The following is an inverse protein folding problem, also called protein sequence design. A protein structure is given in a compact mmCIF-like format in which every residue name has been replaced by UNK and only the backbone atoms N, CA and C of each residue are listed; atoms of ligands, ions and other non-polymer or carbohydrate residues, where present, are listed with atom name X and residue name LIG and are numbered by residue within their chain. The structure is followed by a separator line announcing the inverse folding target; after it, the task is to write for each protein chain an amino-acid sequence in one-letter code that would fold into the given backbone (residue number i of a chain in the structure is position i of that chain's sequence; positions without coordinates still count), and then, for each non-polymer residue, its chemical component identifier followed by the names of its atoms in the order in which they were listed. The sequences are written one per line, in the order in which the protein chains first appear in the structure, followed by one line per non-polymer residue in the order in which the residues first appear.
data_IF_526284536401
#
_entry.id   IF_526284536401
#
_cell.length_a   1.000
_cell.length_b   1.000
_cell.length_c   1.000
_cell.angle_alpha   90.00
_cell.angle_beta   90.00
_cell.angle_gamma   90.00
#
_symmetry.space_group_name_H-M   'P 1'
#
loop_
_entity.id
_entity.type
_entity.pdbx_description
1 polymer ?
#
# COMPACT_ATOMS: atom_id res chain seq x y z
N UNK A 1 -25.76 -4.71 -31.20
CA UNK A 1 -24.62 -4.21 -31.44
C UNK A 1 -23.78 -5.42 -31.36
N UNK A 2 -22.75 -4.88 -32.41
CA UNK A 2 -22.14 -5.98 -32.82
C UNK A 2 -20.68 -6.11 -31.60
N UNK A 3 -20.08 -7.46 -31.41
CA UNK A 3 -19.21 -7.82 -30.40
C UNK A 3 -17.73 -6.90 -30.55
N UNK A 4 -17.34 -6.19 -31.55
CA UNK A 4 -16.33 -5.19 -31.60
C UNK A 4 -16.75 -4.17 -31.69
N UNK A 5 -18.13 -3.87 -31.26
CA UNK A 5 -18.52 -2.10 -30.71
C UNK A 5 -18.55 -2.51 -28.95
N UNK A 6 -19.01 -3.79 -28.06
CA UNK A 6 -18.99 -3.65 -26.54
C UNK A 6 -17.23 -3.63 -26.58
N UNK A 7 -16.28 -4.39 -27.03
CA UNK A 7 -14.70 -4.15 -26.99
C UNK A 7 -14.26 -2.84 -27.05
N UNK A 8 -14.80 -1.99 -27.77
CA UNK A 8 -14.31 -0.45 -27.79
C UNK A 8 -14.88 0.12 -26.88
N UNK A 9 -16.27 0.31 -26.57
CA UNK A 9 -16.72 0.80 -25.35
C UNK A 9 -15.52 0.31 -23.96
N UNK A 10 -15.65 -0.79 -23.65
CA UNK A 10 -14.92 -1.30 -22.39
C UNK A 10 -13.84 -1.35 -22.52
N UNK A 11 -13.20 -0.94 -23.77
CA UNK A 11 -11.42 -0.12 -23.63
C UNK A 11 -11.59 1.55 -23.24
N UNK A 12 -12.54 2.14 -23.87
CA UNK A 12 -12.78 2.93 -23.35
C UNK A 12 -13.21 3.90 -21.82
N UNK A 13 -13.86 2.46 -21.25
CA UNK A 13 -14.24 2.37 -19.56
C UNK A 13 -13.37 2.35 -19.39
N UNK A 14 -12.28 1.11 -19.33
CA UNK A 14 -10.90 1.20 -18.91
C UNK A 14 -10.29 2.42 -18.91
N UNK A 15 -10.06 2.94 -19.98
CA UNK A 15 -9.07 3.52 -20.42
C UNK A 15 -9.37 5.50 -19.03
N UNK A 16 -10.65 5.52 -19.27
CA UNK A 16 -11.29 6.70 -18.46
C UNK A 16 -11.16 6.26 -16.58
N UNK A 17 -11.27 4.78 -16.20
CA UNK A 17 -11.03 4.65 -14.94
C UNK A 17 -9.47 4.42 -14.43
N UNK A 18 -8.26 3.99 -15.79
CA UNK A 18 -6.86 4.33 -15.27
C UNK A 18 -6.77 5.65 -15.39
N UNK A 19 -7.38 6.84 -16.16
CA UNK A 19 -6.87 8.05 -16.03
C UNK A 19 -7.51 8.28 -14.83
N UNK A 20 -8.62 8.03 -14.16
CA UNK A 20 -9.38 8.79 -13.03
C UNK A 20 -8.00 8.11 -11.85
N UNK A 21 -7.96 6.90 -12.14
CA UNK A 21 -6.50 6.09 -10.92
C UNK A 21 -5.13 7.09 -10.83
N UNK A 22 -4.41 7.15 -12.44
CA UNK A 22 -3.52 8.25 -12.07
C UNK A 22 -3.89 9.22 -11.95
N UNK A 23 -4.72 10.33 -12.55
CA UNK A 23 -4.68 11.68 -11.39
C UNK A 23 -5.30 11.28 -9.96
N UNK A 24 -5.90 10.21 -9.37
CA UNK A 24 -6.01 10.51 -8.06
C UNK A 24 -4.89 10.12 -7.51
N UNK A 25 -3.58 9.79 -7.98
CA UNK A 25 -2.15 8.96 -8.02
C UNK A 25 -1.52 10.15 -7.52
N UNK A 26 -1.46 11.00 -9.06
CA UNK A 26 -1.06 12.59 -8.83
C UNK A 26 -1.91 13.34 -8.15
N UNK A 27 -1.93 13.19 -6.71
CA UNK A 27 -2.51 14.25 -5.90
C UNK A 27 -0.69 14.95 -5.71
N UNK A 28 -1.34 16.01 -6.19
CA UNK A 28 0.06 17.26 -6.41
C UNK A 28 0.97 17.58 -5.49
N UNK A 29 1.85 16.15 -4.83
CA UNK A 29 3.07 16.58 -3.65
C UNK A 29 4.13 17.45 -4.94
N UNK A 30 3.91 18.43 -5.03
CA UNK A 30 5.00 19.22 -6.04
C UNK A 30 5.53 19.55 -4.70
N UNK A 31 5.99 18.79 -4.13
CA UNK A 31 7.27 19.02 -3.04
C UNK A 31 8.77 19.34 -3.77
N UNK A 32 9.36 20.20 -3.90
CA UNK A 32 10.63 20.73 -3.69
C UNK A 32 11.62 19.25 -3.60
N UNK A 33 12.65 19.52 -4.27
CA UNK A 33 13.81 18.50 -3.97
C UNK A 33 14.27 18.74 -2.35
N UNK A 34 14.23 20.11 -1.97
CA UNK A 34 15.23 20.37 -0.40
C UNK A 34 13.82 20.10 0.38
N UNK A 35 12.39 19.94 0.02
CA UNK A 35 11.39 19.80 1.03
C UNK A 35 11.58 18.33 1.27
N UNK A 36 11.83 18.08 0.21
CA UNK A 36 11.57 16.11 0.44
C UNK A 36 13.21 15.55 0.69
N UNK A 37 14.62 16.23 1.23
CA UNK A 37 15.54 15.77 1.76
C UNK A 37 14.82 16.54 3.30
N UNK A 38 14.07 17.45 3.67
CA UNK A 38 14.10 17.51 5.15
C UNK A 38 12.94 16.40 5.52
N UNK A 39 11.85 16.55 4.68
CA UNK A 39 10.87 15.51 5.66
C UNK A 39 11.06 14.18 5.82
N UNK A 40 11.99 13.60 4.16
CA UNK A 40 12.22 12.15 4.48
C UNK A 40 12.66 11.60 5.75
N UNK A 41 13.78 12.50 6.02
CA UNK A 41 14.99 11.61 7.54
C UNK A 41 13.33 11.46 8.45
N UNK A 42 12.04 12.83 9.00
CA UNK A 42 11.43 12.51 10.13
C UNK A 42 10.01 11.79 9.53
N UNK A 43 9.81 11.52 8.17
CA UNK A 43 8.70 10.50 8.08
C UNK A 43 9.52 8.89 8.24
N UNK A 44 10.78 8.80 7.75
CA UNK A 44 11.81 7.83 7.98
C UNK A 44 11.89 6.87 9.40
N UNK A 45 11.19 8.07 10.36
CA UNK A 45 11.88 7.70 11.67
C UNK A 45 10.38 7.03 12.22
N UNK A 46 9.20 7.41 11.83
CA UNK A 46 7.93 7.26 12.71
C UNK A 46 6.99 6.43 11.27
N UNK A 47 6.86 5.05 11.52
CA UNK A 47 5.99 4.67 10.54
C UNK A 47 4.78 4.42 10.20
N UNK A 48 4.27 5.10 11.27
CA UNK A 48 3.10 5.28 11.26
C UNK A 48 2.84 6.83 10.72
N UNK A 49 3.35 7.74 10.96
CA UNK A 49 3.41 9.24 10.19
C UNK A 49 3.92 8.84 8.89
N UNK A 50 4.60 7.93 8.03
CA UNK A 50 5.00 7.80 6.77
C UNK A 50 3.88 7.16 6.22
N UNK A 51 2.90 6.11 6.74
CA UNK A 51 2.13 5.46 6.59
C UNK A 51 0.61 6.79 5.93
N UNK A 52 0.31 7.11 6.86
CA UNK A 52 -0.66 8.79 7.23
C UNK A 52 -0.28 9.52 6.29
N UNK A 53 1.12 9.96 6.08
CA UNK A 53 1.57 10.79 4.55
C UNK A 53 1.35 10.30 3.06
N UNK A 54 1.72 9.03 2.97
CA UNK A 54 1.89 8.39 2.45
C UNK A 54 0.31 7.80 1.38
N UNK A 55 -0.62 7.09 2.60
CA UNK A 55 -1.72 6.64 2.03
C UNK A 55 -2.60 7.27 2.66
N UNK A 56 -3.03 8.27 2.68
CA UNK A 56 -4.24 9.21 3.15
C UNK A 56 -5.65 8.47 2.97
N UNK A 57 -5.62 8.53 1.49
CA UNK A 57 -7.18 7.40 1.41
C UNK A 57 -7.41 6.21 2.59
N UNK A 58 -6.41 5.45 2.81
CA UNK A 58 -6.71 4.55 3.76
C UNK A 58 -6.60 4.71 5.29
N UNK A 59 -6.20 6.00 5.04
CA UNK A 59 -6.30 6.40 6.75
C UNK A 59 -6.61 7.60 7.38
N UNK A 60 -8.28 7.24 6.79
CA UNK A 60 -9.66 8.44 6.69
C UNK A 60 -10.22 7.96 8.40
N UNK A 61 -9.57 6.68 8.98
CA UNK A 61 -9.90 6.78 10.39
C UNK A 61 -8.62 6.48 11.53
N UNK A 62 -8.26 6.75 12.37
CA UNK A 62 -7.02 6.31 13.50
C UNK A 62 -7.00 4.46 13.23
N UNK A 63 -5.87 4.54 13.14
CA UNK A 63 -5.12 2.92 13.64
C UNK A 63 -5.76 2.72 14.84
N UNK A 64 -6.18 1.47 15.01
CA UNK A 64 -6.42 1.00 16.14
C UNK A 64 -4.98 -0.02 16.95
N UNK A 65 -5.13 0.31 18.58
CA UNK A 65 -3.95 -0.01 19.10
C UNK A 65 -2.87 -1.08 18.96
N UNK A 66 -3.89 -1.95 18.47
CA UNK A 66 -3.45 -3.67 17.94
C UNK A 66 -2.73 -3.55 16.42
N UNK A 67 -2.97 -2.47 15.76
CA UNK A 67 -2.66 -2.43 14.44
C UNK A 67 -1.23 -1.48 14.42
N UNK A 68 -1.43 -0.38 15.35
CA UNK A 68 -0.22 0.23 15.40
C UNK A 68 0.84 -0.52 16.18
N UNK A 69 0.56 -1.23 17.63
CA UNK A 69 1.85 -2.23 17.85
C UNK A 69 2.23 -3.29 17.00
N UNK A 70 1.48 -3.78 15.94
CA UNK A 70 1.79 -5.06 14.95
C UNK A 70 3.09 -4.23 13.78
N UNK A 71 2.73 -3.22 13.84
CA UNK A 71 2.95 -2.44 12.78
C UNK A 71 4.85 -2.25 13.56
N UNK A 72 4.65 -1.68 14.94
CA UNK A 72 5.82 -1.08 14.98
C UNK A 72 6.93 -2.30 15.70
N UNK A 73 6.17 -3.52 15.53
CA UNK A 73 7.04 -5.27 15.90
C UNK A 73 8.03 -5.33 14.94
N UNK A 74 7.26 -5.49 13.91
CA UNK A 74 7.43 -5.64 12.77
C UNK A 74 8.09 -4.75 12.11
N UNK A 75 8.63 -3.80 12.21
CA UNK A 75 9.75 -2.39 12.17
C UNK A 75 10.60 -2.57 12.28
N UNK A 76 10.56 -2.71 13.91
CA UNK A 76 11.80 -2.21 15.12
C UNK A 76 12.52 -3.49 14.81
N UNK A 77 11.90 -5.01 14.82
CA UNK A 77 12.93 -5.71 14.43
C UNK A 77 13.51 -6.03 13.17
N UNK A 78 14.66 -6.64 13.24
CA UNK A 78 15.32 -7.15 11.77
C UNK A 78 15.28 -8.57 11.11
N UNK A 79 15.11 -9.45 12.76
CA UNK A 79 14.07 -10.90 12.53
C UNK A 79 12.98 -10.83 13.54
N UNK A 80 12.12 -11.18 12.80
CA UNK A 80 10.77 -11.29 13.49
C UNK A 80 10.01 -11.97 12.73
N UNK A 81 9.01 -12.50 12.99
CA UNK A 81 7.88 -13.09 13.15
C UNK A 81 6.42 -12.99 13.91
N UNK A 82 5.70 -12.48 13.12
CA UNK A 82 4.54 -12.15 13.68
C UNK A 82 3.18 -12.88 12.94
N UNK A 83 1.97 -13.73 13.81
CA UNK A 83 0.51 -14.17 13.69
C UNK A 83 0.02 -12.74 13.88
N UNK A 84 -0.90 -12.55 12.68
CA UNK A 84 -1.92 -11.93 12.49
C UNK A 84 -3.51 -12.39 12.96
N UNK A 85 -3.78 -12.85 13.69
CA UNK A 85 -5.34 -13.92 14.27
C UNK A 85 -6.26 -12.95 14.51
N UNK A 86 -6.26 -11.61 14.03
CA UNK A 86 -7.01 -10.85 14.05
C UNK A 86 -8.32 -10.88 13.24
N UNK A 87 -9.72 -10.53 13.63
CA UNK A 87 -10.96 -10.99 13.31
C UNK A 87 -11.43 -10.16 11.91
N UNK A 88 -12.30 -10.77 11.11
CA UNK A 88 -12.39 -10.68 9.41
C UNK A 88 -12.60 -8.89 9.83
N UNK A 89 -12.46 -8.81 8.96
CA UNK A 89 -12.87 -7.21 8.38
C UNK A 89 -11.87 -5.94 9.59
N UNK A 90 -11.11 -6.52 9.69
CA UNK A 90 -10.03 -5.68 11.04
C UNK A 90 -8.81 -4.67 9.69
N UNK A 91 -8.77 -4.77 8.55
CA UNK A 91 -7.90 -4.54 7.65
C UNK A 91 -6.42 -5.08 7.82
N UNK A 92 -6.40 -6.32 8.25
CA UNK A 92 -5.22 -6.81 8.46
C UNK A 92 -4.47 -7.06 7.18
N UNK A 93 -4.73 -7.70 6.04
CA UNK A 93 -4.35 -7.18 4.74
C UNK A 93 -3.55 -6.30 4.14
N UNK A 94 -4.73 -4.65 4.67
CA UNK A 94 -3.38 -3.67 4.81
C UNK A 94 -2.57 -3.65 5.36
N UNK A 95 -2.58 -3.86 6.67
CA UNK A 95 -2.14 -3.83 7.91
C UNK A 95 -0.58 -4.45 7.22
N UNK A 96 -0.64 -5.53 6.44
CA UNK A 96 0.52 -6.07 5.79
C UNK A 96 1.36 -5.13 4.64
N UNK A 97 0.39 -4.93 3.96
CA UNK A 97 0.37 -4.43 2.89
C UNK A 97 1.85 -2.41 3.34
N UNK A 98 1.33 -2.01 4.38
CA UNK A 98 1.77 -0.83 4.35
C UNK A 98 3.10 -1.01 5.29
N UNK A 99 2.94 -2.46 6.39
CA UNK A 99 4.50 -2.57 7.04
C UNK A 99 6.21 -3.30 5.29
N UNK A 100 4.92 -4.05 4.31
CA UNK A 100 5.63 -4.23 3.39
C UNK A 100 6.06 -3.41 2.78
N UNK A 101 5.17 -1.94 2.23
CA UNK A 101 5.85 -1.03 1.58
C UNK A 101 6.47 -0.24 2.31
N UNK A 102 6.60 0.18 3.21
CA UNK A 102 7.60 0.62 4.46
C UNK A 102 8.94 0.41 4.23
N UNK A 103 8.92 -1.38 4.86
CA UNK A 103 10.23 -1.75 4.28
C UNK A 103 10.54 -1.64 3.90
N UNK A 104 10.38 -1.58 2.53
CA UNK A 104 10.75 -2.27 0.51
C UNK A 104 11.13 -0.74 0.22
N UNK A 105 10.10 0.43 0.66
CA UNK A 105 10.55 1.67 -0.22
C UNK A 105 11.65 2.78 1.02
N UNK A 106 11.99 2.29 2.12
CA UNK A 106 12.86 2.55 2.99
C UNK A 106 14.08 1.73 2.93
N UNK A 107 14.31 1.26 1.66
CA UNK A 107 15.09 -0.07 1.83
C UNK A 107 15.50 -1.14 2.82
N UNK A 108 14.95 -1.07 4.32
CA UNK A 108 15.10 -1.98 4.91
C UNK A 108 15.14 -3.25 4.68
N UNK A 109 14.23 -3.64 3.91
CA UNK A 109 14.24 -4.75 3.45
C UNK A 109 14.11 -4.59 1.76
N UNK A 110 14.91 -5.49 0.97
CA UNK A 110 15.04 -5.63 -0.22
C UNK A 110 13.94 -6.73 -0.92
N UNK A 111 13.78 -7.85 -0.54
CA UNK A 111 12.91 -8.68 -1.17
C UNK A 111 12.15 -8.97 -0.30
N UNK A 112 10.85 -9.48 -0.77
CA UNK A 112 9.36 -9.78 -0.55
C UNK A 112 8.85 -10.87 -0.91
N UNK A 113 8.76 -12.42 -0.37
CA UNK A 113 7.84 -13.10 -0.81
C UNK A 113 6.74 -13.36 -0.27
N UNK A 114 5.71 -13.28 -1.22
CA UNK A 114 4.41 -13.50 -1.04
C UNK A 114 3.61 -15.21 -1.37
N UNK A 115 3.39 -15.91 -0.45
CA UNK A 115 2.34 -17.05 -0.15
C UNK A 115 1.41 -17.30 0.18
N UNK A 116 0.61 -18.31 -1.00
CA UNK A 116 -0.77 -18.69 -0.59
C UNK A 116 -0.89 -20.01 -0.73
N UNK A 117 -2.11 -20.48 -0.11
CA UNK A 117 -2.33 -21.78 -0.70
C UNK A 117 -2.75 -22.25 -1.98
N UNK A 118 -3.18 -21.50 -3.25
CA UNK A 118 -3.16 -21.32 -4.56
C UNK A 118 -2.26 -20.08 -4.82
N UNK A 119 -2.30 -20.42 -6.55
CA UNK A 119 -1.59 -19.13 -7.27
C UNK A 119 -2.57 -18.56 -7.57
N UNK A 120 -3.87 -17.93 -8.08
CA UNK A 120 -4.83 -17.23 -8.03
C UNK A 120 -4.53 -16.63 -6.68
N UNK A 121 -4.53 -16.92 -5.32
CA UNK A 121 -4.48 -16.31 -4.17
C UNK A 121 -3.24 -15.63 -3.63
N UNK A 122 -1.87 -15.92 -3.96
CA UNK A 122 -0.92 -15.36 -4.15
C UNK A 122 -1.04 -14.39 -4.98
N UNK A 123 -1.50 -14.09 -6.33
CA UNK A 123 -1.24 -13.14 -7.68
C UNK A 123 -2.08 -12.40 -6.96
N UNK A 124 -3.57 -12.46 -6.33
CA UNK A 124 -4.22 -11.24 -5.54
C UNK A 124 -4.00 -10.75 -4.55
N UNK A 125 -2.86 -11.41 -3.63
CA UNK A 125 -2.30 -10.21 -2.79
C UNK A 125 -1.18 -9.47 -3.45
N UNK A 126 -0.81 -9.88 -4.60
CA UNK A 126 0.05 -8.77 -5.06
C UNK A 126 -0.81 -7.58 -5.57
N UNK A 127 -1.90 -7.52 -6.13
CA UNK A 127 -2.96 -6.74 -6.49
C UNK A 127 -3.03 -4.79 -5.88
N UNK A 128 -3.15 -5.31 -4.52
CA UNK A 128 -3.00 -3.65 -3.98
C UNK A 128 -1.67 -3.17 -3.64
N UNK A 129 -0.59 -3.73 -4.23
CA UNK A 129 0.87 -3.39 -4.05
C UNK A 129 1.24 -2.72 -5.75
N UNK A 130 -0.07 -3.27 -6.62
CA UNK A 130 0.41 -2.47 -8.30
C UNK A 130 -0.41 -1.32 -8.02
N UNK A 131 -1.42 -1.20 -7.43
CA UNK A 131 -2.14 0.05 -7.76
C UNK A 131 -1.73 1.35 -6.96
N UNK A 132 -0.44 1.01 -6.00
CA UNK A 132 -0.16 2.06 -5.22
C UNK A 132 1.51 2.61 -6.19
#
# INVERSE_FOLDING_TARGET
MTQTQKDRDALREWAVFYESGLRRQNSDVNLTQAQIAKDRPRLEADPIEWIRFFFPEYCKFEFAEFQIKAIRRCIKHEEWFEVLSWARGLAKSTTVMFIVMYLALTKKKCNVMMASATQDSAVRLLDPYKKQ
#
